data_IF_034766739788
#
_entry.id   IF_034766739788
#
_cell.length_a   1.000
_cell.length_b   1.000
_cell.length_c   1.000
_cell.angle_alpha   90.00
_cell.angle_beta   90.00
_cell.angle_gamma   90.00
#
_symmetry.space_group_name_H-M   'P 1'
#
loop_
_entity.id
_entity.type
_entity.pdbx_description
1 polymer ?
2 polymer ?
3 non-polymer ?
4 water ?
#
# COMPACT_ATOMS: atom_id res chain seq x y z
N UNK A 1 17.84 -14.72 -7.00
CA UNK A 1 18.57 -13.48 -7.21
C UNK A 1 17.98 -12.69 -8.37
N UNK A 2 17.00 -13.27 -9.05
CA UNK A 2 16.35 -12.57 -10.14
C UNK A 2 15.53 -11.52 -9.42
N UNK A 3 15.54 -11.62 -8.09
CA UNK A 3 14.85 -10.69 -7.24
C UNK A 3 15.86 -9.81 -6.54
N UNK A 4 17.00 -9.64 -7.18
CA UNK A 4 18.03 -8.79 -6.63
C UNK A 4 17.41 -7.39 -6.60
N UNK A 5 17.58 -6.66 -5.51
CA UNK A 5 16.98 -5.35 -5.48
C UNK A 5 17.89 -4.19 -5.15
N UNK A 6 18.05 -3.32 -6.14
CA UNK A 6 18.84 -2.12 -6.01
C UNK A 6 17.80 -1.00 -5.87
N UNK A 7 18.17 0.12 -5.28
CA UNK A 7 17.18 1.18 -5.10
C UNK A 7 17.37 2.32 -6.11
N UNK A 8 17.64 1.94 -7.36
CA UNK A 8 17.86 2.91 -8.43
C UNK A 8 16.85 4.07 -8.47
N UNK A 9 17.35 5.27 -8.73
CA UNK A 9 16.51 6.47 -8.79
C UNK A 9 15.56 6.36 -9.95
N UNK A 10 15.81 5.40 -10.83
CA UNK A 10 14.97 5.22 -11.99
C UNK A 10 13.74 4.37 -11.71
N UNK A 11 13.70 3.74 -10.55
CA UNK A 11 12.54 2.92 -10.20
C UNK A 11 12.43 1.65 -11.03
N UNK A 12 13.55 1.25 -11.62
CA UNK A 12 13.58 0.07 -12.45
C UNK A 12 13.56 -1.20 -11.64
N UNK A 13 14.22 -1.17 -10.48
CA UNK A 13 14.28 -2.34 -9.62
C UNK A 13 12.88 -2.68 -9.12
N UNK A 14 12.14 -1.65 -8.72
CA UNK A 14 10.77 -1.81 -8.24
C UNK A 14 9.92 -2.46 -9.31
N UNK A 15 10.15 -2.06 -10.56
CA UNK A 15 9.42 -2.60 -11.71
C UNK A 15 9.85 -4.06 -12.00
N UNK A 16 11.15 -4.35 -12.03
CA UNK A 16 11.59 -5.72 -12.26
C UNK A 16 10.89 -6.60 -11.22
N UNK A 17 11.07 -6.22 -9.95
CA UNK A 17 10.47 -6.94 -8.84
C UNK A 17 9.02 -7.29 -9.06
N UNK A 18 8.19 -6.26 -9.23
CA UNK A 18 6.76 -6.46 -9.43
C UNK A 18 6.52 -7.36 -10.64
N UNK A 19 7.33 -7.16 -11.66
CA UNK A 19 7.15 -7.99 -12.84
C UNK A 19 7.44 -9.45 -12.50
N UNK A 20 8.67 -9.74 -12.11
CA UNK A 20 9.03 -11.11 -11.77
C UNK A 20 8.11 -11.75 -10.74
N UNK A 21 7.70 -11.00 -9.72
CA UNK A 21 6.81 -11.55 -8.70
C UNK A 21 5.52 -12.05 -9.33
N UNK A 22 4.78 -11.11 -9.93
CA UNK A 22 3.50 -11.43 -10.55
C UNK A 22 3.59 -12.58 -11.52
N UNK A 23 4.59 -12.52 -12.39
CA UNK A 23 4.79 -13.59 -13.35
C UNK A 23 4.67 -14.93 -12.63
N UNK A 24 5.55 -15.17 -11.67
CA UNK A 24 5.51 -16.40 -10.91
C UNK A 24 4.17 -16.53 -10.20
N UNK A 25 3.69 -15.42 -9.65
CA UNK A 25 2.40 -15.45 -8.95
C UNK A 25 1.30 -15.98 -9.87
N UNK A 26 1.46 -15.76 -11.17
CA UNK A 26 0.48 -16.21 -12.16
C UNK A 26 0.73 -17.63 -12.65
N UNK A 27 2.00 -18.03 -12.72
CA UNK A 27 2.36 -19.34 -13.24
C UNK A 27 2.93 -20.37 -12.26
N UNK A 28 3.69 -19.90 -11.26
CA UNK A 28 4.29 -20.82 -10.31
C UNK A 28 4.46 -20.16 -8.94
N UNK A 29 3.36 -19.92 -8.25
CA UNK A 29 3.39 -19.32 -6.93
C UNK A 29 4.32 -20.03 -5.96
N UNK A 30 4.39 -21.35 -6.05
CA UNK A 30 5.27 -22.13 -5.18
C UNK A 30 6.65 -21.49 -5.13
N UNK A 31 7.21 -21.22 -6.31
CA UNK A 31 8.54 -20.63 -6.41
C UNK A 31 8.68 -19.31 -5.66
N UNK A 32 7.57 -18.76 -5.23
CA UNK A 32 7.62 -17.49 -4.52
C UNK A 32 7.96 -17.65 -3.05
N UNK A 33 7.73 -18.83 -2.50
CA UNK A 33 7.99 -19.09 -1.09
C UNK A 33 9.42 -18.86 -0.64
N UNK A 34 10.35 -18.94 -1.59
CA UNK A 34 11.76 -18.69 -1.30
C UNK A 34 11.89 -17.29 -0.77
N UNK A 35 11.06 -16.39 -1.27
CA UNK A 35 11.11 -14.98 -0.87
C UNK A 35 10.49 -14.76 0.52
N UNK A 36 9.85 -15.78 1.08
CA UNK A 36 9.22 -15.66 2.40
C UNK A 36 10.02 -16.40 3.48
N UNK A 37 9.97 -15.88 4.70
CA UNK A 37 10.71 -16.45 5.83
C UNK A 37 9.78 -16.86 6.94
N UNK A 38 10.29 -17.64 7.91
CA UNK A 38 9.52 -18.12 9.06
C UNK A 38 8.70 -17.00 9.69
N UNK A 39 9.22 -15.78 9.62
CA UNK A 39 8.52 -14.66 10.21
C UNK A 39 7.78 -13.78 9.21
N UNK A 40 7.78 -14.16 7.94
CA UNK A 40 7.05 -13.37 6.94
C UNK A 40 5.56 -13.42 7.24
N UNK A 41 4.79 -12.49 6.68
CA UNK A 41 3.35 -12.44 6.91
C UNK A 41 2.58 -12.13 5.63
N UNK A 42 1.43 -12.77 5.44
CA UNK A 42 0.60 -12.52 4.27
C UNK A 42 -0.85 -12.32 4.68
N UNK A 43 -1.53 -11.39 4.02
CA UNK A 43 -2.93 -11.14 4.32
C UNK A 43 -3.69 -10.64 3.12
N UNK A 44 -4.93 -11.08 3.01
CA UNK A 44 -5.78 -10.66 1.91
C UNK A 44 -7.12 -10.19 2.46
N UNK A 45 -7.81 -9.39 1.66
CA UNK A 45 -9.09 -8.89 2.08
C UNK A 45 -9.84 -8.42 0.87
N UNK A 46 -11.13 -8.24 1.06
CA UNK A 46 -11.95 -7.81 -0.04
C UNK A 46 -12.77 -6.60 0.38
N UNK A 47 -12.95 -5.65 -0.55
CA UNK A 47 -13.52 -4.35 -0.26
C UNK A 47 -15.00 -4.32 -0.59
N UNK A 48 -15.71 -3.84 0.48
CA UNK A 48 -17.09 -3.60 0.30
C UNK A 48 -17.19 -2.50 -0.76
N UNK A 49 -17.53 -3.01 -1.93
CA UNK A 49 -17.80 -2.53 -3.30
C UNK A 49 -18.53 -3.80 -3.71
N UNK A 88 -2.07 -15.22 8.28
CA UNK A 88 -1.18 -16.23 7.71
C UNK A 88 0.32 -15.92 7.89
N UNK A 89 1.07 -16.86 8.49
CA UNK A 89 2.50 -16.66 8.72
C UNK A 89 3.39 -17.84 8.34
N UNK A 90 4.62 -17.54 7.96
CA UNK A 90 5.56 -18.59 7.59
C UNK A 90 5.30 -19.31 6.29
N UNK A 91 6.37 -19.52 5.55
CA UNK A 91 6.38 -20.20 4.26
C UNK A 91 5.25 -21.22 4.10
N UNK A 92 4.98 -21.98 5.15
CA UNK A 92 3.93 -22.98 5.10
C UNK A 92 2.54 -22.38 5.00
N UNK A 93 2.07 -21.76 6.09
CA UNK A 93 0.76 -21.15 6.09
C UNK A 93 0.61 -20.29 4.85
N UNK A 94 1.62 -19.47 4.59
CA UNK A 94 1.59 -18.61 3.42
C UNK A 94 1.43 -19.44 2.15
N UNK A 95 2.14 -20.57 2.07
CA UNK A 95 2.05 -21.42 0.90
C UNK A 95 0.62 -21.91 0.80
N UNK A 96 0.11 -22.38 1.94
CA UNK A 96 -1.24 -22.88 2.05
C UNK A 96 -2.23 -22.04 1.24
N UNK A 97 -2.56 -20.85 1.75
CA UNK A 97 -3.50 -19.99 1.06
C UNK A 97 -3.05 -19.57 -0.33
N UNK A 98 -1.74 -19.57 -0.58
CA UNK A 98 -1.28 -19.21 -1.90
C UNK A 98 -1.93 -20.19 -2.88
N UNK A 99 -1.94 -21.47 -2.50
CA UNK A 99 -2.51 -22.54 -3.30
C UNK A 99 -4.03 -22.40 -3.34
N UNK A 100 -4.58 -21.81 -2.29
CA UNK A 100 -6.01 -21.55 -2.19
C UNK A 100 -6.42 -20.54 -3.26
N UNK A 101 -5.96 -19.31 -3.08
CA UNK A 101 -6.25 -18.19 -4.00
C UNK A 101 -6.34 -18.56 -5.48
N UNK A 102 -7.42 -18.13 -6.13
CA UNK A 102 -7.78 -18.33 -7.54
C UNK A 102 -6.62 -18.03 -8.48
N UNK A 103 -6.53 -18.78 -9.58
CA UNK A 103 -5.48 -18.55 -10.57
C UNK A 103 -5.72 -17.18 -11.13
N UNK A 104 -4.66 -16.51 -11.57
CA UNK A 104 -4.82 -15.16 -12.10
C UNK A 104 -3.91 -14.86 -13.25
N UNK A 105 -4.11 -13.68 -13.84
CA UNK A 105 -3.27 -13.22 -14.94
C UNK A 105 -3.19 -11.71 -14.97
N UNK A 106 -2.00 -11.19 -14.73
CA UNK A 106 -1.80 -9.77 -14.74
C UNK A 106 -1.28 -9.39 -16.13
N UNK A 107 -1.24 -8.10 -16.42
CA UNK A 107 -0.79 -7.62 -17.72
C UNK A 107 0.07 -6.39 -17.55
N UNK A 108 0.99 -6.46 -16.60
CA UNK A 108 1.89 -5.37 -16.28
C UNK A 108 2.81 -4.97 -17.43
N UNK A 109 3.43 -5.95 -18.08
CA UNK A 109 4.35 -5.65 -19.17
C UNK A 109 3.65 -5.27 -20.48
N UNK A 110 2.51 -5.91 -20.76
CA UNK A 110 1.78 -5.62 -21.99
C UNK A 110 0.97 -4.33 -21.89
N UNK A 111 0.23 -4.17 -20.79
CA UNK A 111 -0.61 -2.99 -20.55
C UNK A 111 -0.14 -2.19 -19.32
N UNK A 112 1.14 -1.76 -19.32
CA UNK A 112 1.79 -0.98 -18.25
C UNK A 112 0.92 0.13 -17.64
N UNK A 113 0.38 0.96 -18.53
CA UNK A 113 -0.45 2.10 -18.17
C UNK A 113 -1.62 1.78 -17.24
N UNK A 114 -1.97 0.50 -17.16
CA UNK A 114 -3.08 0.06 -16.32
C UNK A 114 -2.67 -0.20 -14.85
N UNK A 115 -1.49 0.29 -14.46
CA UNK A 115 -0.98 0.06 -13.12
C UNK A 115 -0.18 1.26 -12.62
N UNK A 116 -0.26 1.54 -11.30
CA UNK A 116 0.51 2.64 -10.73
C UNK A 116 1.39 2.07 -9.60
N UNK A 117 2.48 2.72 -9.27
CA UNK A 117 3.37 2.16 -8.27
C UNK A 117 4.13 3.16 -7.46
N UNK A 118 4.19 2.94 -6.15
CA UNK A 118 4.94 3.81 -5.27
C UNK A 118 5.93 2.95 -4.49
N UNK A 119 7.10 3.53 -4.22
CA UNK A 119 8.12 2.83 -3.46
C UNK A 119 8.62 3.81 -2.43
N UNK A 120 8.69 3.38 -1.18
CA UNK A 120 9.21 4.24 -0.15
C UNK A 120 10.18 3.43 0.68
N UNK A 121 11.15 4.13 1.26
CA UNK A 121 12.13 3.46 2.07
C UNK A 121 11.48 3.07 3.39
N UNK A 122 11.99 2.00 3.98
CA UNK A 122 11.51 1.53 5.26
C UNK A 122 12.79 1.45 6.07
N UNK A 123 13.29 2.63 6.50
CA UNK A 123 14.50 2.84 7.28
C UNK A 123 14.64 1.84 8.40
N UNK A 124 13.58 1.71 9.20
CA UNK A 124 13.56 0.83 10.35
C UNK A 124 13.96 -0.62 10.14
N UNK A 125 13.87 -1.11 8.91
CA UNK A 125 14.27 -2.49 8.64
C UNK A 125 15.21 -2.51 7.46
N UNK A 126 15.85 -1.37 7.23
CA UNK A 126 16.80 -1.21 6.13
C UNK A 126 16.16 -1.90 4.91
N UNK A 127 14.90 -1.54 4.65
CA UNK A 127 14.18 -2.13 3.53
C UNK A 127 13.33 -1.11 2.79
N UNK A 128 12.39 -1.61 2.01
CA UNK A 128 11.52 -0.73 1.25
C UNK A 128 10.11 -1.28 1.18
N UNK A 129 9.18 -0.39 0.84
CA UNK A 129 7.79 -0.77 0.69
C UNK A 129 7.41 -0.51 -0.75
N UNK A 130 6.97 -1.55 -1.43
CA UNK A 130 6.54 -1.38 -2.80
C UNK A 130 5.06 -1.66 -2.83
N UNK A 131 4.33 -0.72 -3.41
CA UNK A 131 2.90 -0.87 -3.54
C UNK A 131 2.56 -0.79 -5.01
N UNK A 132 1.71 -1.71 -5.44
CA UNK A 132 1.27 -1.77 -6.81
C UNK A 132 -0.26 -1.75 -6.91
N UNK A 133 -0.76 -0.81 -7.70
CA UNK A 133 -2.20 -0.66 -7.94
C UNK A 133 -2.48 -1.08 -9.39
N UNK A 134 -3.58 -1.80 -9.61
CA UNK A 134 -3.91 -2.22 -10.96
C UNK A 134 -5.01 -3.27 -11.04
N UNK A 135 -5.02 -4.04 -12.11
CA UNK A 135 -6.03 -5.06 -12.29
C UNK A 135 -5.37 -6.35 -12.80
N UNK A 136 -6.10 -7.45 -12.67
CA UNK A 136 -5.66 -8.76 -13.14
C UNK A 136 -6.90 -9.51 -13.57
N UNK A 137 -6.73 -10.57 -14.35
CA UNK A 137 -7.88 -11.36 -14.77
C UNK A 137 -8.07 -12.54 -13.83
N UNK A 138 -9.23 -12.55 -13.19
CA UNK A 138 -9.65 -13.54 -12.21
C UNK A 138 -10.44 -14.69 -12.82
N UNK A 139 -10.12 -15.92 -12.43
CA UNK A 139 -10.85 -17.07 -12.95
C UNK A 139 -11.90 -17.54 -11.95
N UNK A 169 -14.36 -19.00 -10.07
CA UNK A 169 -14.90 -20.27 -9.58
C UNK A 169 -16.03 -20.73 -10.50
N UNK A 170 -16.64 -19.77 -11.19
CA UNK A 170 -17.71 -20.09 -12.13
C UNK A 170 -17.02 -20.44 -13.44
N UNK A 171 -15.72 -20.77 -13.33
CA UNK A 171 -14.88 -21.12 -14.46
C UNK A 171 -14.72 -20.02 -15.51
N UNK A 172 -15.32 -18.86 -15.24
CA UNK A 172 -15.21 -17.73 -16.17
C UNK A 172 -14.09 -16.78 -15.76
N UNK A 173 -13.75 -15.91 -16.71
CA UNK A 173 -12.70 -14.92 -16.53
C UNK A 173 -13.31 -13.53 -16.30
N UNK A 174 -13.05 -12.98 -15.11
CA UNK A 174 -13.56 -11.66 -14.73
C UNK A 174 -12.40 -10.72 -14.37
N UNK A 175 -12.55 -9.43 -14.66
CA UNK A 175 -11.50 -8.49 -14.28
C UNK A 175 -11.67 -8.14 -12.81
N UNK A 176 -10.55 -7.80 -12.17
CA UNK A 176 -10.59 -7.45 -10.76
C UNK A 176 -9.47 -6.47 -10.45
N UNK A 177 -9.80 -5.37 -9.78
CA UNK A 177 -8.79 -4.39 -9.38
C UNK A 177 -8.17 -4.82 -8.07
N UNK A 178 -7.04 -4.24 -7.73
CA UNK A 178 -6.35 -4.60 -6.50
C UNK A 178 -5.26 -3.59 -6.15
N UNK A 179 -4.80 -3.67 -4.90
CA UNK A 179 -3.70 -2.86 -4.37
C UNK A 179 -2.90 -3.86 -3.53
N UNK A 180 -1.71 -4.24 -4.00
CA UNK A 180 -0.87 -5.17 -3.22
C UNK A 180 0.34 -4.42 -2.71
N UNK A 181 0.67 -4.62 -1.44
CA UNK A 181 1.81 -3.92 -0.83
C UNK A 181 2.86 -4.88 -0.25
N UNK A 182 4.04 -4.90 -0.87
CA UNK A 182 5.11 -5.76 -0.39
C UNK A 182 6.15 -4.98 0.39
N UNK A 183 6.40 -5.43 1.62
CA UNK A 183 7.42 -4.82 2.44
C UNK A 183 8.62 -5.71 2.21
N UNK A 184 9.68 -5.13 1.65
CA UNK A 184 10.87 -5.92 1.35
C UNK A 184 12.13 -5.47 2.04
N UNK A 185 12.95 -6.46 2.36
CA UNK A 185 14.24 -6.26 3.03
C UNK A 185 15.28 -6.98 2.16
N UNK A 186 16.02 -6.22 1.33
CA UNK A 186 17.04 -6.78 0.44
C UNK A 186 18.08 -7.63 1.16
N UNK A 187 18.35 -8.80 0.60
CA UNK A 187 19.37 -9.65 1.20
C UNK A 187 19.78 -10.84 0.37
N UNK A 188 21.03 -11.26 0.56
CA UNK A 188 21.54 -12.41 -0.15
C UNK A 188 21.34 -12.16 -1.64
N UNK A 189 21.80 -10.98 -2.08
CA UNK A 189 21.70 -10.57 -3.48
C UNK A 189 20.29 -10.84 -3.98
N UNK A 190 19.32 -10.62 -3.09
CA UNK A 190 17.92 -10.84 -3.39
C UNK A 190 17.10 -10.01 -2.40
N UNK A 191 15.96 -10.54 -1.97
CA UNK A 191 15.12 -9.85 -0.99
C UNK A 191 14.26 -10.85 -0.23
N UNK A 192 13.82 -10.46 0.97
CA UNK A 192 12.93 -11.30 1.75
C UNK A 192 11.69 -10.45 1.91
N UNK A 193 10.54 -11.04 1.66
CA UNK A 193 9.29 -10.32 1.79
C UNK A 193 8.82 -10.43 3.23
N UNK A 194 8.95 -9.33 3.98
CA UNK A 194 8.56 -9.31 5.38
C UNK A 194 7.04 -9.26 5.50
N UNK A 195 6.40 -8.51 4.60
CA UNK A 195 4.95 -8.37 4.64
C UNK A 195 4.33 -8.30 3.23
N UNK A 196 3.23 -9.01 3.03
CA UNK A 196 2.55 -9.03 1.75
C UNK A 196 1.07 -8.80 2.01
N UNK A 197 0.63 -7.56 1.81
CA UNK A 197 -0.76 -7.19 2.03
C UNK A 197 -1.52 -6.98 0.73
N UNK A 198 -2.40 -7.93 0.40
CA UNK A 198 -3.20 -7.85 -0.80
C UNK A 198 -4.65 -7.44 -0.50
N UNK A 199 -5.18 -6.54 -1.32
CA UNK A 199 -6.55 -6.09 -1.15
C UNK A 199 -7.20 -6.21 -2.52
N UNK A 200 -8.09 -7.17 -2.66
CA UNK A 200 -8.76 -7.36 -3.93
C UNK A 200 -10.05 -6.55 -3.89
N UNK A 201 -10.38 -5.92 -5.02
CA UNK A 201 -11.58 -5.09 -5.07
C UNK A 201 -12.23 -5.09 -6.45
N UNK A 202 -13.45 -4.56 -6.50
CA UNK A 202 -14.23 -4.48 -7.72
C UNK A 202 -13.43 -3.82 -8.83
N UNK A 203 -13.37 -4.45 -9.99
CA UNK A 203 -12.61 -3.88 -11.08
C UNK A 203 -13.14 -2.51 -11.46
N UNK A 204 -12.21 -1.62 -11.78
CA UNK A 204 -12.53 -0.26 -12.20
C UNK A 204 -11.26 0.34 -12.81
N UNK A 205 -11.45 1.31 -13.70
CA UNK A 205 -10.33 1.96 -14.35
C UNK A 205 -9.50 2.79 -13.38
N UNK A 206 -8.18 2.62 -13.45
CA UNK A 206 -7.29 3.35 -12.56
C UNK A 206 -7.38 4.85 -12.70
N UNK A 207 -7.79 5.53 -11.63
CA UNK A 207 -7.92 6.98 -11.64
C UNK A 207 -6.58 7.67 -11.85
N UNK A 208 -5.56 6.89 -12.21
CA UNK A 208 -4.22 7.44 -12.40
C UNK A 208 -3.71 7.56 -13.83
N UNK A 209 -4.32 6.82 -14.75
CA UNK A 209 -3.88 6.80 -16.15
C UNK A 209 -3.55 8.15 -16.79
N UNK A 210 -2.76 8.08 -17.87
CA UNK A 210 -2.36 9.26 -18.64
C UNK A 210 -2.12 8.79 -20.07
N UNK A 211 -1.67 9.70 -20.94
CA UNK A 211 -1.41 9.35 -22.33
C UNK A 211 -0.17 8.48 -22.42
N UNK A 212 0.64 8.54 -21.36
CA UNK A 212 1.88 7.77 -21.29
C UNK A 212 1.57 6.28 -21.16
N UNK A 213 2.16 5.49 -22.03
CA UNK A 213 1.95 4.05 -21.99
C UNK A 213 3.08 3.53 -21.13
N UNK A 214 2.79 3.43 -19.84
CA UNK A 214 3.80 2.99 -18.91
C UNK A 214 3.31 3.13 -17.47
N UNK A 215 3.92 2.36 -16.57
CA UNK A 215 3.55 2.39 -15.16
C UNK A 215 3.72 3.80 -14.59
N UNK A 216 2.76 4.23 -13.75
CA UNK A 216 2.83 5.53 -13.10
C UNK A 216 3.67 5.29 -11.83
N UNK A 217 4.89 5.80 -11.82
CA UNK A 217 5.77 5.61 -10.68
C UNK A 217 5.93 6.80 -9.76
N UNK A 218 6.24 6.48 -8.51
CA UNK A 218 6.47 7.47 -7.47
C UNK A 218 7.39 6.77 -6.49
N UNK A 219 8.31 7.52 -5.93
CA UNK A 219 9.28 7.00 -4.98
C UNK A 219 9.53 8.10 -3.99
N UNK A 220 9.60 7.74 -2.72
CA UNK A 220 9.88 8.70 -1.68
C UNK A 220 10.93 8.14 -0.73
N UNK A 221 11.72 9.02 -0.13
CA UNK A 221 12.75 8.61 0.82
C UNK A 221 13.37 9.81 1.48
N UNK B 14 -7.93 -7.35 19.92
CA UNK B 14 -7.32 -6.36 20.81
C UNK B 14 -6.54 -5.32 20.03
N UNK B 15 -5.29 -5.64 19.72
CA UNK B 15 -4.43 -4.74 18.97
C UNK B 15 -5.18 -4.30 17.73
N UNK B 16 -5.93 -5.23 17.16
CA UNK B 16 -6.72 -4.96 15.96
C UNK B 16 -7.36 -3.60 16.12
N UNK B 17 -8.39 -3.54 16.96
CA UNK B 17 -9.13 -2.30 17.22
C UNK B 17 -8.26 -1.05 17.33
N UNK B 18 -7.32 -1.07 18.27
CA UNK B 18 -6.43 0.07 18.51
C UNK B 18 -6.06 0.75 17.21
N UNK B 19 -5.63 -0.08 16.25
CA UNK B 19 -5.22 0.38 14.93
C UNK B 19 -6.38 1.00 14.18
N UNK B 20 -7.31 0.15 13.75
CA UNK B 20 -8.48 0.58 12.99
C UNK B 20 -9.04 1.90 13.50
N UNK B 21 -8.90 2.12 14.80
CA UNK B 21 -9.40 3.35 15.39
C UNK B 21 -8.51 4.53 15.03
N UNK B 22 -7.21 4.37 15.27
CA UNK B 22 -6.22 5.39 14.97
C UNK B 22 -6.33 5.69 13.48
N UNK B 23 -6.53 4.64 12.70
CA UNK B 23 -6.68 4.77 11.27
C UNK B 23 -7.75 5.83 11.06
N UNK B 24 -8.86 5.67 11.77
CA UNK B 24 -9.98 6.59 11.71
C UNK B 24 -9.60 8.00 12.20
N UNK B 25 -8.89 8.06 13.33
CA UNK B 25 -8.45 9.32 13.91
C UNK B 25 -7.78 10.13 12.81
N UNK B 26 -6.88 9.47 12.09
CA UNK B 26 -6.13 10.07 10.99
C UNK B 26 -7.09 10.60 9.96
N UNK B 27 -8.00 9.74 9.51
CA UNK B 27 -8.98 10.15 8.52
C UNK B 27 -9.81 11.32 9.07
N UNK B 28 -10.05 11.30 10.37
CA UNK B 28 -10.81 12.35 11.01
C UNK B 28 -10.14 13.69 10.76
N UNK B 29 -8.82 13.73 10.95
CA UNK B 29 -8.09 14.98 10.74
C UNK B 29 -8.17 15.51 9.31
N UNK B 30 -7.94 14.64 8.33
CA UNK B 30 -8.00 15.06 6.94
C UNK B 30 -9.37 15.67 6.62
N UNK B 31 -10.37 15.33 7.43
CA UNK B 31 -11.73 15.82 7.23
C UNK B 31 -12.04 17.11 8.00
N UNK B 32 -11.30 17.36 9.07
CA UNK B 32 -11.51 18.54 9.89
C UNK B 32 -10.90 19.79 9.21
N UNK B 33 -11.75 20.74 8.79
CA UNK B 33 -11.36 22.00 8.12
C UNK B 33 -10.72 23.05 9.02
N UNK B 34 -11.08 23.00 10.31
CA UNK B 34 -10.56 23.95 11.27
C UNK B 34 -9.04 23.98 11.19
N UNK B 35 -8.51 25.08 10.68
CA UNK B 35 -7.06 25.21 10.55
C UNK B 35 -6.38 25.17 11.91
N UNK B 36 -7.11 24.70 12.92
CA UNK B 36 -6.61 24.59 14.28
C UNK B 36 -6.61 23.12 14.70
N UNK B 38 -4.99 20.84 13.49
CA UNK B 38 -3.96 20.97 12.46
C UNK B 38 -2.55 20.82 13.03
N UNK B 39 -2.22 21.62 14.04
CA UNK B 39 -0.90 21.56 14.65
C UNK B 39 -0.67 20.22 15.35
N UNK B 40 -1.67 19.73 16.08
CA UNK B 40 -1.52 18.45 16.76
C UNK B 40 -1.54 17.30 15.76
N UNK B 41 -2.09 17.56 14.57
CA UNK B 41 -2.14 16.54 13.52
C UNK B 41 -0.71 16.27 13.08
N UNK B 42 0.01 17.35 12.82
CA UNK B 42 1.40 17.26 12.39
C UNK B 42 2.26 16.58 13.45
N UNK B 43 1.74 16.58 14.68
CA UNK B 43 2.46 15.97 15.80
C UNK B 43 2.41 14.44 15.71
N UNK B 44 1.59 13.91 14.80
CA UNK B 44 1.47 12.47 14.62
C UNK B 44 2.62 11.95 13.76
N UNK B 45 3.30 12.88 13.09
CA UNK B 45 4.44 12.53 12.26
C UNK B 45 5.71 12.95 12.96
N UNK B 46 6.74 12.12 12.92
CA UNK B 46 8.00 12.47 13.57
C UNK B 46 8.81 13.37 12.64
N UNK B 47 10.01 13.82 13.09
CA UNK B 47 10.95 14.69 12.35
C UNK B 47 11.84 13.98 11.29
N UNK B 48 11.24 13.10 10.50
CA UNK B 48 11.94 12.34 9.49
C UNK B 48 10.87 11.49 8.80
N UNK B 50 10.39 11.92 7.64
CA UNK B 50 9.31 11.17 6.98
C UNK B 50 9.53 10.65 5.58
N UNK B 51 8.42 10.13 5.08
CA UNK B 51 8.29 9.58 3.76
C UNK B 51 6.78 9.66 3.54
N UNK B 52 6.40 10.57 2.65
CA UNK B 52 5.00 10.82 2.34
C UNK B 52 4.79 11.04 0.87
N UNK B 53 3.81 10.34 0.31
CA UNK B 53 3.45 10.51 -1.08
C UNK B 53 1.95 10.76 -1.08
N UNK B 54 1.54 11.70 -1.92
CA UNK B 54 0.14 12.04 -2.05
C UNK B 54 -0.21 12.08 -3.52
N UNK B 55 -0.95 11.13 -4.09
CA UNK B 55 -1.40 11.23 -5.51
C UNK B 55 -0.23 11.28 -6.54
N UNK B 56 0.89 10.70 -6.09
CA UNK B 56 2.21 10.56 -6.77
C UNK B 56 3.21 11.60 -6.34
N UNK B 57 2.79 12.46 -5.45
CA UNK B 57 3.64 13.58 -5.07
C UNK B 57 4.32 13.48 -3.73
N UNK B 58 5.67 13.43 -3.75
CA UNK B 58 6.40 13.29 -2.48
C UNK B 58 6.41 14.58 -1.63
N UNK B 59 6.62 14.41 -0.33
CA UNK B 59 6.69 15.49 0.64
C UNK B 59 7.61 14.99 1.75
N UNK B 60 8.66 15.74 2.07
CA UNK B 60 9.59 15.29 3.11
C UNK B 60 9.09 15.67 4.50
N UNK B 61 8.32 16.75 4.53
CA UNK B 61 7.78 17.26 5.77
C UNK B 61 6.29 17.18 5.79
N UNK B 62 5.77 16.57 6.85
CA UNK B 62 4.32 16.43 7.03
C UNK B 62 3.72 17.83 7.05
N UNK B 63 4.56 18.76 7.48
CA UNK B 63 4.20 20.17 7.58
C UNK B 63 3.80 20.68 6.21
N UNK B 64 4.77 20.71 5.31
CA UNK B 64 4.54 21.18 3.95
C UNK B 64 3.29 20.54 3.39
N UNK B 65 3.22 19.21 3.51
CA UNK B 65 2.08 18.46 3.02
C UNK B 65 0.78 18.97 3.59
N UNK B 66 0.63 18.86 4.91
CA UNK B 66 -0.59 19.31 5.55
C UNK B 66 -0.89 20.75 5.19
N UNK B 67 0.16 21.55 5.00
CA UNK B 67 -0.04 22.94 4.59
C UNK B 67 -0.78 22.89 3.25
N UNK B 68 -0.20 22.15 2.31
CA UNK B 68 -0.77 21.98 0.98
C UNK B 68 -2.21 21.51 1.10
N UNK B 69 -2.45 20.57 1.99
CA UNK B 69 -3.79 20.03 2.19
C UNK B 69 -4.80 21.09 2.63
N UNK B 70 -4.58 21.65 3.82
CA UNK B 70 -5.47 22.67 4.39
C UNK B 70 -5.61 23.82 3.43
N UNK B 71 -4.53 24.06 2.70
CA UNK B 71 -4.46 25.17 1.78
C UNK B 71 -4.98 24.89 0.37
N UNK B 72 -4.88 23.66 -0.09
CA UNK B 72 -5.33 23.36 -1.45
C UNK B 72 -6.47 22.35 -1.57
N UNK B 73 -6.39 21.25 -0.82
CA UNK B 73 -7.45 20.25 -0.93
C UNK B 73 -8.79 20.86 -0.55
N UNK B 74 -9.86 20.17 -0.92
CA UNK B 74 -11.21 20.63 -0.65
C UNK B 74 -11.76 19.96 0.61
N UNK B 75 -13.03 20.22 0.90
CA UNK B 75 -13.68 19.61 2.05
C UNK B 75 -13.81 18.13 1.67
N UNK B 76 -13.45 17.25 2.59
CA UNK B 76 -13.49 15.81 2.34
C UNK B 76 -14.32 15.04 3.34
N UNK B 77 -14.66 13.81 2.96
CA UNK B 77 -15.43 12.90 3.79
C UNK B 77 -14.91 11.49 3.52
N UNK B 78 -14.11 10.96 4.46
CA UNK B 78 -13.53 9.62 4.32
C UNK B 78 -14.27 8.51 5.05
N UNK B 79 -14.28 7.33 4.44
CA UNK B 79 -14.95 6.18 5.04
C UNK B 79 -14.16 4.89 4.89
N UNK B 80 -13.72 4.35 6.01
CA UNK B 80 -12.98 3.09 6.04
C UNK B 80 -13.76 2.00 5.30
N UNK B 81 -13.06 1.13 4.59
CA UNK B 81 -13.72 0.04 3.86
C UNK B 81 -12.76 -1.13 3.71
N UNK B 82 -11.78 -1.21 4.61
CA UNK B 82 -10.79 -2.26 4.57
C UNK B 82 -9.57 -1.77 5.30
N UNK B 83 -9.08 -2.55 6.25
CA UNK B 83 -7.91 -2.16 7.03
C UNK B 83 -7.07 -3.33 7.48
N UNK B 84 -5.97 -3.57 6.78
CA UNK B 84 -5.08 -4.66 7.12
C UNK B 84 -3.81 -4.11 7.75
N UNK B 85 -3.02 -4.98 8.36
CA UNK B 85 -1.77 -4.54 8.96
C UNK B 85 -0.95 -5.69 9.49
N UNK B 86 0.35 -5.48 9.52
CA UNK B 86 1.32 -6.44 9.99
C UNK B 86 2.27 -5.68 10.88
N UNK B 87 2.66 -6.28 12.00
CA UNK B 87 3.60 -5.62 12.89
C UNK B 87 4.90 -6.31 12.55
N UNK B 88 5.84 -5.55 12.02
CA UNK B 88 7.10 -6.14 11.64
C UNK B 88 8.12 -6.19 12.76
N UNK B 89 8.53 -7.41 13.17
CA UNK B 89 9.46 -7.89 14.18
C UNK B 89 10.84 -7.28 14.16
N UNK B 90 11.16 -6.50 15.19
CA UNK B 90 12.48 -5.88 15.26
C UNK B 90 12.39 -4.46 14.76
N UNK B 91 11.60 -4.29 13.70
CA UNK B 91 11.41 -2.97 13.12
C UNK B 91 10.95 -2.05 14.23
N UNK B 92 10.01 -2.54 15.05
CA UNK B 92 9.49 -1.73 16.14
C UNK B 92 8.33 -0.90 15.63
N UNK B 93 7.72 -1.37 14.55
CA UNK B 93 6.60 -0.66 13.94
C UNK B 93 5.72 -1.64 13.20
N UNK B 94 4.68 -1.10 12.59
CA UNK B 94 3.73 -1.89 11.85
C UNK B 94 3.34 -1.14 10.57
N UNK B 95 2.69 -1.84 9.67
CA UNK B 95 2.29 -1.24 8.41
C UNK B 95 0.83 -1.58 8.12
N UNK B 96 0.07 -0.55 7.78
CA UNK B 96 -1.34 -0.70 7.49
C UNK B 96 -1.66 -0.54 6.02
N UNK B 97 -2.57 -1.38 5.53
CA UNK B 97 -3.01 -1.32 4.15
C UNK B 97 -4.46 -0.89 4.20
N UNK B 98 -4.68 0.41 4.08
CA UNK B 98 -6.01 0.96 4.18
C UNK B 98 -6.74 1.23 2.86
N UNK B 99 -8.07 1.23 2.96
CA UNK B 99 -8.96 1.49 1.83
C UNK B 99 -10.13 2.39 2.25
N UNK B 100 -10.38 3.42 1.45
CA UNK B 100 -11.45 4.38 1.71
C UNK B 100 -12.09 4.81 0.42
N UNK B 101 -13.16 5.58 0.59
CA UNK B 101 -13.93 6.18 -0.49
C UNK B 101 -13.98 7.62 -0.03
N UNK B 102 -14.21 8.57 -0.92
CA UNK B 102 -14.24 9.95 -0.49
C UNK B 102 -15.18 10.79 -1.31
N UNK B 103 -15.71 11.84 -0.67
CA UNK B 103 -16.63 12.80 -1.29
C UNK B 103 -15.97 14.16 -1.12
N UNK B 104 -16.34 15.12 -1.98
CA UNK B 104 -15.74 16.45 -1.90
C UNK B 104 -16.64 17.69 -1.74
N UNK B 105 -17.91 17.63 -2.16
CA UNK B 105 -18.79 18.80 -2.05
C UNK B 105 -20.30 18.55 -2.12
N UNK B 141 -22.06 17.08 -0.90
CA UNK B 141 -21.17 15.95 -1.12
C UNK B 141 -21.43 15.34 -2.49
N UNK B 142 -20.36 15.06 -3.25
CA UNK B 142 -20.50 14.48 -4.57
C UNK B 142 -20.31 12.98 -4.54
N UNK B 143 -20.02 12.36 -5.70
CA UNK B 143 -19.80 10.91 -5.80
C UNK B 143 -18.69 10.42 -4.84
N UNK B 144 -18.48 9.10 -4.82
CA UNK B 144 -17.44 8.49 -3.98
C UNK B 144 -16.22 8.13 -4.83
N UNK B 145 -15.03 8.37 -4.29
CA UNK B 145 -13.80 8.03 -5.00
C UNK B 145 -13.06 6.98 -4.18
N UNK B 146 -12.23 6.19 -4.84
CA UNK B 146 -11.48 5.17 -4.15
C UNK B 146 -10.08 5.62 -3.80
N UNK B 147 -9.72 5.45 -2.53
CA UNK B 147 -8.40 5.81 -2.03
C UNK B 147 -7.73 4.60 -1.41
N UNK B 148 -6.46 4.40 -1.75
CA UNK B 148 -5.66 3.31 -1.19
C UNK B 148 -4.62 4.02 -0.32
N UNK B 149 -4.43 3.53 0.90
CA UNK B 149 -3.49 4.18 1.81
C UNK B 149 -2.69 3.24 2.66
N UNK B 150 -1.37 3.34 2.54
CA UNK B 150 -0.46 2.53 3.34
C UNK B 150 0.13 3.49 4.38
N UNK B 151 0.38 2.97 5.58
CA UNK B 151 0.95 3.75 6.68
C UNK B 151 1.93 2.91 7.48
N UNK B 152 3.05 3.52 7.86
CA UNK B 152 4.01 2.82 8.69
C UNK B 152 3.85 3.52 10.02
N UNK B 153 3.52 2.76 11.06
CA UNK B 153 3.29 3.35 12.37
C UNK B 153 4.06 2.65 13.47
N UNK B 154 4.37 3.39 14.53
CA UNK B 154 5.15 2.88 15.67
C UNK B 154 4.32 2.06 16.64
N UNK B 155 4.94 1.01 17.20
CA UNK B 155 4.29 0.16 18.19
C UNK B 155 3.71 1.02 19.30
N UNK B 156 4.55 1.92 19.83
CA UNK B 156 4.20 2.81 20.94
C UNK B 156 2.72 3.14 21.01
N UNK B 157 2.08 3.32 19.86
CA UNK B 157 0.66 3.64 19.81
C UNK B 157 -0.16 2.58 20.53
N UNK B 158 0.21 1.33 20.35
CA UNK B 158 -0.48 0.23 21.01
C UNK B 158 -0.43 0.43 22.51
N UNK B 159 0.62 1.12 22.96
CA UNK B 159 0.79 1.42 24.37
C UNK B 159 0.38 2.89 24.56
N UNK B 160 -0.68 3.26 23.82
CA UNK B 160 -1.27 4.60 23.83
C UNK B 160 -0.38 5.82 23.55
N UNK B 161 0.83 5.61 23.00
CA UNK B 161 1.70 6.74 22.67
C UNK B 161 1.43 7.21 21.24
N UNK B 162 0.97 8.44 21.09
CA UNK B 162 0.62 8.98 19.78
C UNK B 162 1.54 10.06 19.19
N UNK B 163 2.53 10.51 19.93
CA UNK B 163 3.42 11.56 19.44
C UNK B 163 4.37 11.14 18.33
N UNK B 164 4.08 11.58 17.11
CA UNK B 164 4.93 11.27 15.98
C UNK B 164 5.18 9.78 15.76
N UNK B 165 4.15 9.07 15.29
CA UNK B 165 4.25 7.63 15.04
C UNK B 165 4.07 7.28 13.57
N UNK B 166 3.69 8.28 12.78
CA UNK B 166 3.49 8.08 11.36
C UNK B 166 4.79 8.44 10.65
N UNK B 167 5.42 7.45 10.03
CA UNK B 167 6.67 7.66 9.31
C UNK B 167 6.44 7.28 7.85
N UNK B 168 5.31 6.62 7.61
CA UNK B 168 4.95 6.20 6.26
C UNK B 168 3.56 6.72 5.91
N UNK B 169 3.46 7.39 4.77
CA UNK B 169 2.17 7.94 4.35
C UNK B 169 2.01 7.84 2.85
N UNK B 170 1.51 6.71 2.36
CA UNK B 170 1.32 6.59 0.93
C UNK B 170 -0.17 6.64 0.67
N UNK B 171 -0.61 7.83 0.25
CA UNK B 171 -2.00 8.13 -0.04
C UNK B 171 -2.22 8.29 -1.53
N UNK B 172 -3.02 7.42 -2.14
CA UNK B 172 -3.28 7.52 -3.58
C UNK B 172 -4.68 7.16 -4.00
N UNK B 173 -5.25 8.00 -4.85
CA UNK B 173 -6.59 7.75 -5.35
C UNK B 173 -6.50 6.66 -6.41
N UNK B 174 -7.20 5.55 -6.19
CA UNK B 174 -7.16 4.46 -7.15
C UNK B 174 -8.31 4.49 -8.15
N UNK B 175 -9.46 5.01 -7.73
CA UNK B 175 -10.59 5.10 -8.65
C UNK B 175 -11.56 6.25 -8.36
N UNK B 176 -12.35 6.56 -9.37
CA UNK B 176 -13.34 7.62 -9.27
C UNK B 176 -14.66 7.18 -9.89
N UNK B 177 -15.73 8.00 -9.70
CA UNK B 177 -17.09 7.79 -10.21
C UNK B 177 -17.21 7.14 -11.60
N UNK B 178 -17.74 5.91 -11.63
CA UNK B 178 -17.92 5.14 -12.87
C UNK B 178 -16.95 5.55 -13.96
X LIG C 1 8.70 14.17 8.60
#
# INVERSE_FOLDING_TARGET
QQFFFENDALGQSSTDFATNFLNLWDNNREQLLNLYSPQSQFSVSVDSTIPPSTVTDSDQTPAFGYYMSSSRNISKVSSEKSIQQRLSIGQESINSIFKTLPKTKHHLQEQPNEYSMETISYPQINGFVITLHGFFEETGKPELESNKKTGKNNYQKNRRYNHGYNSTSNNKLSKKSFDRTWVIVPMNNSVIIASDLLTVRAYSTGAWKTASIAIAQAAGS
MNTNSNTMVMNDANQAQITATFTKKILAHLDDPDSNKLAQFVQLFNPNNCRIIFNATPFAQATVFLQMWQNQVVQTQHALTGVDYHAIPGSGTLICNVNCKVRFDESGRDKMGQDATVPIQPNNTGNRNRPNDMNKPRPLWGPYFGISLQLIIDDRIFRNDFNGVISGFNYNMVYKPEDSLLKI
HG HG
#
